data_IF_515224044271
#
_entry.id   IF_515224044271
#
_cell.length_a   1.000
_cell.length_b   1.000
_cell.length_c   1.000
_cell.angle_alpha   90.00
_cell.angle_beta   90.00
_cell.angle_gamma   90.00
#
_symmetry.space_group_name_H-M   'P 1'
#
loop_
_entity.id
_entity.type
_entity.pdbx_description
1 polymer ?
#
# COMPACT_ATOMS: atom_id res chain seq x y z
N UNK A 1 -3.50 9.87 -20.52
CA UNK A 1 -5.08 10.45 -19.66
C UNK A 1 -4.74 10.46 -18.26
N UNK A 2 -4.15 11.33 -17.56
CA UNK A 2 -4.19 11.74 -16.65
C UNK A 2 -4.42 10.77 -15.74
N UNK A 3 -3.85 9.61 -14.83
CA UNK A 3 -4.73 8.88 -13.31
C UNK A 3 -4.24 10.05 -12.31
N UNK A 4 -5.30 10.37 -11.72
CA UNK A 4 -5.08 10.55 -10.48
C UNK A 4 -4.33 10.00 -9.43
N UNK A 5 -2.88 10.58 -9.08
CA UNK A 5 -2.12 10.13 -8.20
C UNK A 5 -1.92 10.94 -6.79
N UNK A 6 -1.97 10.24 -5.74
CA UNK A 6 -1.92 10.91 -4.14
C UNK A 6 -0.06 10.90 -3.65
N UNK A 7 -0.58 12.24 -3.32
CA UNK A 7 0.65 13.29 -2.85
C UNK A 7 0.79 12.66 -1.22
N UNK A 8 -0.37 12.46 -0.79
CA UNK A 8 -0.82 12.40 0.77
C UNK A 8 -1.37 11.01 1.16
N UNK A 9 -0.79 9.83 2.27
CA UNK A 9 -1.22 8.91 2.84
C UNK A 9 -2.86 8.35 2.67
N UNK A 10 -3.63 9.79 2.80
CA UNK A 10 -4.87 9.56 3.21
C UNK A 10 -5.61 9.45 1.85
N UNK A 11 -4.92 10.44 0.87
CA UNK A 11 -5.52 10.24 -0.33
C UNK A 11 -5.13 9.39 -1.13
N UNK A 12 -4.14 8.26 -0.99
CA UNK A 12 -3.60 6.98 -1.28
C UNK A 12 -4.45 5.84 -1.17
N UNK A 13 -4.67 6.01 0.35
CA UNK A 13 -5.76 5.33 1.03
C UNK A 13 -7.13 5.30 0.34
N UNK A 14 -7.48 6.24 0.03
CA UNK A 14 -8.67 6.69 -1.03
C UNK A 14 -8.70 6.22 -2.34
N UNK A 15 -7.61 6.50 -3.20
CA UNK A 15 -7.28 5.23 -4.18
C UNK A 15 -7.46 4.31 -3.89
N UNK A 16 -6.37 3.66 -3.54
CA UNK A 16 -6.67 2.18 -3.25
C UNK A 16 -7.72 1.24 -2.56
N UNK A 17 -8.76 2.04 -2.06
CA UNK A 17 -10.01 2.11 -1.81
C UNK A 17 -11.10 1.26 -2.97
N UNK A 18 -11.12 2.30 -3.92
CA UNK A 18 -11.19 2.68 -5.15
C UNK A 18 -11.48 1.80 -6.28
N UNK A 19 -9.62 1.21 -6.50
CA UNK A 19 -9.13 0.96 -7.47
C UNK A 19 -9.46 -0.89 -7.40
N UNK A 20 -9.08 -0.96 -5.97
CA UNK A 20 -9.60 -2.63 -5.20
C UNK A 20 -10.22 -2.82 -4.30
N UNK A 21 -10.89 -4.01 -4.27
CA UNK A 21 -11.86 -4.51 -3.12
C UNK A 21 -10.60 -4.69 -2.38
N UNK A 22 -10.59 -3.65 -1.15
CA UNK A 22 -9.26 -3.51 -0.46
C UNK A 22 -10.18 -4.08 0.90
N UNK A 23 -9.62 -5.19 1.62
CA UNK A 23 -10.56 -5.47 2.82
C UNK A 23 -9.34 -4.60 4.33
N UNK A 24 -8.33 -4.51 4.26
CA UNK A 24 -7.07 -3.95 5.32
C UNK A 24 -6.21 -3.20 4.65
N UNK A 25 -5.79 -2.40 5.37
CA UNK A 25 -4.93 -0.97 4.89
C UNK A 25 -4.29 -1.04 6.10
N UNK A 26 -3.03 -1.45 6.62
CA UNK A 26 -2.53 -1.03 7.53
C UNK A 26 -0.89 -0.35 7.19
N UNK A 27 -0.93 0.90 8.30
CA UNK A 27 0.57 1.41 8.27
C UNK A 27 1.24 0.80 9.21
N UNK A 28 2.50 0.34 8.90
CA UNK A 28 3.01 0.20 10.04
C UNK A 28 5.05 0.59 9.54
N UNK A 29 5.73 0.41 10.29
CA UNK A 29 7.23 0.65 10.66
C UNK A 29 7.53 1.57 11.16
N UNK A 30 8.39 2.67 10.69
CA UNK A 30 9.05 4.07 11.92
C UNK A 30 7.47 4.51 11.94
N UNK A 31 6.96 5.14 10.94
CA UNK A 31 6.00 6.20 10.85
C UNK A 31 4.72 5.74 11.69
N UNK A 32 4.66 4.55 11.80
CA UNK A 32 3.11 3.59 12.66
C UNK A 32 3.74 3.99 13.93
N UNK A 33 5.26 3.79 14.15
CA UNK A 33 5.96 4.28 15.74
C UNK A 33 5.78 5.36 16.66
N UNK A 34 6.13 6.16 15.56
CA UNK A 34 6.21 7.34 15.72
C UNK A 34 7.78 8.22 15.94
N UNK A 35 9.20 6.83 15.95
CA UNK A 35 10.38 6.94 16.21
C UNK A 35 10.98 7.19 14.35
N UNK A 36 10.33 7.41 13.76
CA UNK A 36 10.80 7.99 11.89
C UNK A 36 11.45 9.01 11.96
N UNK A 37 12.70 9.41 11.28
CA UNK A 37 13.25 10.44 10.39
C UNK A 37 12.17 11.15 9.33
N UNK A 38 13.13 12.13 9.07
CA UNK A 38 12.11 13.28 8.20
C UNK A 38 12.13 12.15 6.64
N UNK A 39 13.23 11.58 6.92
CA UNK A 39 13.25 11.13 4.71
C UNK A 39 12.80 9.44 4.93
N UNK A 40 12.10 9.10 6.27
CA UNK A 40 11.81 7.66 6.43
C UNK A 40 10.64 7.37 5.13
N UNK A 41 10.14 6.56 4.94
CA UNK A 41 9.37 5.96 4.28
C UNK A 41 8.05 5.86 4.78
N UNK A 42 7.22 5.56 3.86
CA UNK A 42 5.89 5.07 4.80
C UNK A 42 5.54 3.39 4.42
N UNK A 43 5.93 2.52 5.33
CA UNK A 43 5.45 1.00 5.10
C UNK A 43 3.72 0.52 5.54
N UNK A 44 3.29 0.39 4.26
CA UNK A 44 2.28 -0.17 4.17
C UNK A 44 1.70 -1.71 3.86
N UNK A 45 0.67 -2.19 4.45
CA UNK A 45 0.55 -3.45 4.33
C UNK A 45 -0.57 -3.02 3.35
N UNK A 46 -1.49 -3.42 2.14
CA UNK A 46 -2.61 -4.13 1.23
C UNK A 46 -2.99 -5.45 1.26
N UNK A 47 -4.44 -5.08 1.87
CA UNK A 47 -4.32 -6.82 1.96
C UNK A 47 -6.17 -6.69 0.45
N UNK A 48 -6.09 -7.29 -0.39
CA UNK A 48 -7.16 -7.58 -1.04
C UNK A 48 -7.26 -8.52 -2.49
N UNK A 49 -8.52 -9.12 -2.35
CA UNK A 49 -8.55 -10.41 -3.16
C UNK A 49 -8.24 -10.39 -4.71
N UNK A 50 -8.04 -8.96 -5.47
CA UNK A 50 -7.73 -8.70 -6.41
C UNK A 50 -6.17 -8.65 -6.87
N UNK A 51 -5.67 -9.16 -5.65
CA UNK A 51 -4.02 -9.19 -5.85
C UNK A 51 -4.10 -10.86 -6.10
N UNK A 52 -5.06 -11.35 -6.24
CA UNK A 52 -4.98 -13.04 -6.43
C UNK A 52 -4.59 -13.22 -7.89
N UNK A 53 -3.46 -14.37 -8.10
CA UNK A 53 -3.05 -14.76 -9.18
C UNK A 53 -1.91 -14.09 -9.99
N UNK A 54 -1.99 -12.22 -9.06
CA UNK A 54 -1.21 -11.67 -9.67
C UNK A 54 0.33 -11.76 -9.15
N UNK A 55 1.50 -11.47 -9.63
CA UNK A 55 2.75 -11.85 -9.37
C UNK A 55 2.92 -10.66 -8.67
N UNK A 56 3.58 -10.95 -7.07
CA UNK A 56 3.92 -10.19 -6.34
C UNK A 56 4.81 -8.77 -6.45
N UNK A 57 5.76 -8.27 -7.21
CA UNK A 57 5.81 -7.40 -7.78
C UNK A 57 5.22 -6.52 -8.23
N UNK A 58 4.49 -6.76 -9.39
CA UNK A 58 3.22 -6.40 -10.04
C UNK A 58 2.68 -5.95 -9.47
N UNK A 59 2.12 -6.22 -8.59
CA UNK A 59 1.10 -5.86 -7.35
C UNK A 59 1.52 -4.79 -6.71
N UNK A 60 2.96 -4.51 -6.20
CA UNK A 60 3.21 -3.39 -5.77
C UNK A 60 3.22 -2.37 -6.84
N UNK A 61 3.99 -2.62 -7.86
CA UNK A 61 3.77 -1.76 -8.88
C UNK A 61 2.27 -0.73 -9.26
N UNK A 62 1.14 -1.51 -9.10
CA UNK A 62 0.18 -0.75 -9.19
C UNK A 62 -0.34 -0.07 -8.65
N UNK A 63 0.09 -0.41 -6.85
CA UNK A 63 -0.23 0.71 -6.03
C UNK A 63 1.07 1.87 -6.21
N UNK A 64 2.05 1.88 -6.52
CA UNK A 64 2.93 2.69 -6.97
C UNK A 64 2.79 3.71 -7.71
N UNK A 65 2.37 2.68 -8.81
CA UNK A 65 1.59 3.93 -10.16
C UNK A 65 0.14 5.05 -9.64
N UNK A 66 0.21 5.10 -8.18
CA UNK A 66 -1.27 5.52 -7.71
C UNK A 66 -0.36 6.64 -6.66
N UNK A 67 1.25 6.63 -6.66
CA UNK A 67 1.57 7.35 -5.75
C UNK A 67 2.47 8.62 -6.24
N UNK A 68 2.60 10.02 -5.60
CA UNK A 68 3.43 10.85 -6.44
C UNK A 68 3.43 11.61 -4.95
N UNK A 69 3.40 11.22 -3.88
CA UNK A 69 3.95 11.42 -2.55
C UNK A 69 5.62 12.00 -2.38
N UNK A 70 5.89 12.86 -1.36
CA UNK A 70 6.84 13.48 -1.33
C UNK A 70 8.09 12.63 -0.62
N UNK A 71 7.50 11.49 -0.22
CA UNK A 71 8.36 10.60 0.86
C UNK A 71 7.95 9.22 -0.18
N UNK A 72 9.14 8.12 0.01
CA UNK A 72 9.25 7.04 -0.55
C UNK A 72 8.18 6.54 0.40
N UNK A 73 7.43 5.33 -0.60
CA UNK A 73 6.10 4.42 -0.37
C UNK A 73 6.99 2.90 -0.53
N UNK A 74 6.54 2.09 0.38
CA UNK A 74 6.70 0.76 0.62
C UNK A 74 5.47 -0.08 0.92
N UNK A 75 4.93 -0.31 -0.31
CA UNK A 75 3.54 -1.14 0.05
C UNK A 75 3.71 -2.80 -0.57
N UNK A 76 3.53 -3.47 0.54
CA UNK A 76 2.69 -4.81 0.52
C UNK A 76 1.78 -5.26 -0.10
N UNK A 77 1.53 -6.27 -1.12
CA UNK A 77 0.27 -6.23 -1.59
C UNK A 77 0.06 -7.30 -1.21
N UNK A 78 -0.91 -8.08 -0.73
CA UNK A 78 -0.91 -9.64 -0.32
C UNK A 78 -2.46 -10.03 0.02
N UNK A 79 -2.70 -10.85 -1.08
CA UNK A 79 -4.67 -11.55 -0.57
C UNK A 79 -4.50 -12.11 0.56
N UNK A 80 -6.48 -12.21 0.76
CA UNK A 80 -6.29 -11.98 2.64
C UNK A 80 -6.09 -13.68 2.83
N UNK A 81 -5.69 -14.74 2.23
CA UNK A 81 -4.86 -16.35 2.54
C UNK A 81 -3.61 -15.80 2.83
N UNK A 82 -2.75 -15.09 1.95
CA UNK A 82 -1.41 -15.13 1.94
C UNK A 82 -1.04 -14.49 3.29
N UNK A 83 -1.85 -12.61 3.82
CA UNK A 83 -1.86 -12.47 5.07
C UNK A 83 -2.09 -13.40 6.11
N UNK A 84 -3.44 -13.73 6.24
CA UNK A 84 -3.56 -14.86 7.48
C UNK A 84 -2.11 -15.37 7.40
N UNK A 85 -1.54 -16.52 6.34
CA UNK A 85 -0.53 -17.06 6.89
C UNK A 85 0.86 -16.66 7.38
N UNK A 86 0.86 -15.19 6.84
CA UNK A 86 2.72 -14.43 7.69
C UNK A 86 1.70 -13.70 8.72
N UNK A 87 0.72 -13.69 9.20
CA UNK A 87 -0.26 -13.01 10.58
C UNK A 87 0.55 -13.51 11.80
N UNK A 88 1.22 -15.05 11.62
CA UNK A 88 1.64 -16.22 12.71
C UNK A 88 3.25 -16.47 12.39
#
# INVERSE_FOLDING_TARGET
>A
MDRERAETLEDLVRLIKNEFNTELVLLFGSRARGDNLIESDYDIIIVSKDFEGINFIKRMGLVQDLWDGIYRLEAFCYTPEEFERKRN
#
